data_IF_358629544908
#
_entry.id   IF_358629544908
#
_cell.length_a   1.000
_cell.length_b   1.000
_cell.length_c   1.000
_cell.angle_alpha   90.00
_cell.angle_beta   90.00
_cell.angle_gamma   90.00
#
_symmetry.space_group_name_H-M   'P 1'
#
loop_
_entity.id
_entity.type
_entity.pdbx_description
1 polymer ?
#
# COMPACT_ATOMS: atom_id res chain seq x y z
N UNK A 1 -4.46 -0.39 -23.71
CA UNK A 1 -4.83 -0.55 -22.22
C UNK A 1 -5.08 1.30 -21.79
N UNK A 2 -6.55 1.69 -21.10
CA UNK A 2 -6.43 2.72 -20.34
C UNK A 2 -6.44 3.02 -19.20
N UNK A 3 -6.30 4.18 -18.57
CA UNK A 3 -6.05 4.61 -17.72
C UNK A 3 -7.56 3.89 -16.41
N UNK A 4 -8.56 3.79 -17.11
CA UNK A 4 -9.67 3.40 -15.82
C UNK A 4 -9.31 2.18 -16.26
N UNK A 5 -9.04 0.98 -17.03
CA UNK A 5 -8.47 -0.35 -17.06
C UNK A 5 -7.50 -0.67 -16.40
N UNK A 6 -6.48 -0.03 -16.03
CA UNK A 6 -4.94 -0.36 -15.48
C UNK A 6 -5.19 -0.18 -13.83
N UNK A 7 -6.47 1.11 -13.37
CA UNK A 7 -6.83 1.18 -12.25
C UNK A 7 -7.73 -0.07 -11.55
N UNK A 8 -8.44 -0.60 -12.14
CA UNK A 8 -9.30 -1.84 -11.79
C UNK A 8 -8.04 -3.13 -11.61
N UNK A 9 -7.06 -3.11 -12.54
CA UNK A 9 -6.25 -4.03 -12.53
C UNK A 9 -5.00 -3.86 -11.08
N UNK A 10 -4.66 -2.88 -11.12
CA UNK A 10 -4.28 -2.25 -10.00
C UNK A 10 -5.09 -2.59 -8.18
N UNK A 11 -6.30 -2.27 -8.28
CA UNK A 11 -7.01 -2.92 -7.53
C UNK A 11 -7.48 -4.40 -6.60
N UNK A 12 -7.12 -5.23 -8.18
CA UNK A 12 -7.05 -6.56 -8.30
C UNK A 12 -5.80 -6.96 -7.75
N UNK A 13 -4.79 -6.42 -8.21
CA UNK A 13 -3.28 -6.81 -7.62
C UNK A 13 -2.99 -6.58 -6.36
N UNK A 14 -3.43 -5.31 -5.57
CA UNK A 14 -3.96 -4.97 -4.22
C UNK A 14 -4.90 -6.39 -3.82
N UNK A 15 -5.98 -6.85 -3.96
CA UNK A 15 -6.31 -7.87 -3.48
C UNK A 15 -5.79 -9.29 -3.19
N UNK A 16 -4.76 -9.31 -4.41
CA UNK A 16 -3.62 -10.76 -4.57
C UNK A 16 -2.74 -10.60 -3.38
N UNK A 17 -2.12 -9.13 -3.42
CA UNK A 17 -1.00 -9.22 -2.49
C UNK A 17 -1.89 -8.85 -0.95
N UNK A 18 -2.69 -8.71 -0.84
CA UNK A 18 -3.34 -8.66 0.56
C UNK A 18 -3.51 -10.56 1.02
N UNK A 19 -3.63 -10.86 0.04
CA UNK A 19 -3.69 -12.77 -0.04
C UNK A 19 -2.78 -13.31 -0.04
N UNK A 20 -1.57 -13.25 -0.20
CA UNK A 20 0.06 -13.50 -0.37
C UNK A 20 0.25 -12.81 1.93
N UNK A 21 0.45 -11.86 1.55
CA UNK A 21 0.59 -11.29 3.14
C UNK A 21 0.04 -11.95 4.29
N UNK A 22 -1.25 -11.78 4.25
CA UNK A 22 -2.59 -12.82 5.27
C UNK A 22 -1.58 -14.26 5.31
N UNK A 23 -1.43 -15.45 4.08
CA UNK A 23 -1.24 -16.23 3.89
C UNK A 23 0.11 -16.85 4.43
N UNK A 24 1.12 -15.88 4.28
CA UNK A 24 2.26 -16.09 4.92
C UNK A 24 2.39 -15.36 5.72
N UNK A 25 1.56 -15.22 6.75
CA UNK A 25 2.19 -14.41 8.24
C UNK A 25 3.02 -12.92 8.08
N UNK A 26 2.15 -12.28 7.09
CA UNK A 26 2.54 -10.55 7.60
C UNK A 26 2.79 -10.24 9.19
N UNK A 27 1.86 -10.24 9.64
CA UNK A 27 1.65 -9.97 10.73
C UNK A 27 2.71 -10.25 11.77
N UNK A 28 3.16 -11.42 12.20
CA UNK A 28 4.27 -11.75 13.09
C UNK A 28 5.56 -11.26 12.41
N UNK A 29 5.88 -11.56 10.60
CA UNK A 29 6.64 -11.00 10.03
C UNK A 29 6.62 -9.37 10.41
N UNK A 30 6.40 -8.84 10.13
CA UNK A 30 6.05 -7.19 10.42
C UNK A 30 6.63 -7.11 11.97
N UNK A 31 6.40 -7.40 12.72
CA UNK A 31 6.49 -7.66 14.26
C UNK A 31 8.42 -8.10 14.49
N UNK A 32 8.67 -9.21 13.84
CA UNK A 32 9.92 -9.06 13.92
C UNK A 32 10.76 -8.16 13.52
N UNK A 33 10.49 -8.05 12.09
CA UNK A 33 11.25 -7.09 11.25
C UNK A 33 11.31 -5.78 11.37
N UNK A 34 10.18 -5.21 11.12
CA UNK A 34 10.60 -3.88 11.35
C UNK A 34 9.50 -3.35 12.01
N UNK A 35 9.24 -4.16 13.46
CA UNK A 35 9.16 -3.77 14.79
C UNK A 35 7.68 -2.88 14.69
N UNK A 36 6.87 -3.45 14.05
CA UNK A 36 5.27 -3.06 13.64
C UNK A 36 4.16 -2.73 14.85
N UNK A 37 3.97 -2.71 15.70
CA UNK A 37 2.97 -3.30 16.76
C UNK A 37 1.62 -3.46 15.97
N UNK A 38 1.64 -4.25 15.05
CA UNK A 38 0.22 -4.51 14.36
C UNK A 38 -0.12 -6.24 14.88
N UNK A 39 -1.63 -5.78 14.52
CA UNK A 39 -2.43 -7.31 15.29
C UNK A 39 -2.97 -7.44 13.78
N UNK A 40 -3.73 -8.87 13.73
CA UNK A 40 -4.50 -9.27 12.76
C UNK A 40 -5.82 -8.26 12.63
N UNK A 41 -6.43 -7.55 13.27
CA UNK A 41 -7.75 -6.55 13.46
C UNK A 41 -6.92 -5.24 12.50
N UNK A 42 -5.88 -4.80 12.77
CA UNK A 42 -5.19 -3.78 12.27
C UNK A 42 -4.70 -4.09 10.88
N UNK A 43 -4.24 -5.19 10.43
CA UNK A 43 -4.36 -5.51 9.18
C UNK A 43 -5.59 -5.47 8.19
N UNK A 44 -6.90 -6.56 8.61
CA UNK A 44 -7.91 -6.48 8.13
C UNK A 44 -8.40 -5.30 7.99
N UNK A 45 -8.55 -4.05 9.11
CA UNK A 45 -9.24 -3.22 8.60
C UNK A 45 -8.43 -2.09 8.06
N UNK A 46 -7.40 -1.97 7.88
CA UNK A 46 -6.21 -1.51 6.90
C UNK A 46 -6.43 -1.34 5.34
N UNK A 47 -6.22 -3.66 5.47
CA UNK A 47 -6.61 -3.46 3.87
C UNK A 47 -8.06 -3.26 3.51
N UNK A 48 -9.21 -3.70 4.03
CA UNK A 48 -10.69 -3.35 3.56
C UNK A 48 -10.50 -2.32 3.46
N UNK A 49 -9.73 -1.10 3.96
CA UNK A 49 -9.88 0.44 3.73
C UNK A 49 -8.95 0.19 2.27
N UNK A 50 -8.15 0.28 2.19
CA UNK A 50 -6.78 -0.15 0.94
C UNK A 50 -8.08 -0.42 -0.46
N UNK A 51 -8.90 -1.53 -0.26
CA UNK A 51 -9.61 -2.06 -0.93
C UNK A 51 -10.93 -1.30 -1.97
N UNK A 52 -10.85 -0.28 -1.06
CA UNK A 52 -12.44 0.29 -0.96
C UNK A 52 -11.71 1.78 -1.49
N UNK A 53 -10.22 1.73 -1.62
CA UNK A 53 -9.79 3.10 -1.75
C UNK A 53 -9.08 2.69 -3.35
N UNK A 54 -9.35 1.16 -3.57
CA UNK A 54 -8.66 1.05 -4.87
C UNK A 54 -9.81 0.79 -5.96
N UNK A 55 -11.44 0.72 -5.39
CA UNK A 55 -12.61 0.69 -6.44
C UNK A 55 -12.55 2.10 -6.78
N UNK A 56 -12.84 2.86 -5.58
CA UNK A 56 -12.86 4.57 -5.71
C UNK A 56 -12.37 5.10 -6.60
N UNK A 57 -10.95 5.07 -6.63
CA UNK A 57 -9.90 5.96 -7.53
C UNK A 57 -9.94 4.93 -9.10
N UNK A 58 -10.83 3.54 -9.01
CA UNK A 58 -11.13 2.97 -10.50
C UNK A 58 -12.32 3.50 -10.59
N UNK A 59 -13.32 3.76 -9.99
CA UNK A 59 -14.35 4.39 -10.64
C UNK A 59 -14.43 5.95 -10.97
N UNK A 60 -13.52 6.79 -10.21
CA UNK A 60 -12.86 7.77 -10.40
C UNK A 60 -12.27 8.55 -11.62
N UNK A 61 -11.75 7.18 -11.60
CA UNK A 61 -10.41 7.60 -13.01
C UNK A 61 -10.74 8.21 -14.16
N UNK A 62 -11.87 8.51 -14.90
CA UNK A 62 -12.01 8.84 -16.34
C UNK A 62 -12.49 10.68 -15.69
N UNK A 63 -12.53 10.95 -14.24
CA UNK A 63 -12.97 11.96 -13.63
C UNK A 63 -11.71 12.63 -12.64
N UNK A 64 -11.05 12.04 -12.08
CA UNK A 64 -9.65 12.08 -11.42
C UNK A 64 -8.70 11.47 -12.06
N UNK A 65 -8.06 11.89 -12.75
CA UNK A 65 -6.72 10.90 -13.39
C UNK A 65 -6.01 11.03 -11.97
N UNK A 66 -5.66 11.72 -11.43
CA UNK A 66 -4.62 11.66 -9.86
C UNK A 66 -4.57 10.80 -8.86
N UNK A 67 -6.15 9.79 -9.12
CA UNK A 67 -6.18 9.32 -7.98
C UNK A 67 -5.86 7.76 -8.36
N UNK A 68 -5.89 7.43 -9.49
CA UNK A 68 -4.96 5.97 -9.74
C UNK A 68 -3.70 6.39 -10.05
N UNK A 69 -3.26 7.40 -9.71
CA UNK A 69 -1.71 7.66 -9.83
C UNK A 69 -1.25 7.93 -8.37
N UNK A 70 -2.00 8.31 -7.52
CA UNK A 70 -2.12 8.09 -5.83
C UNK A 70 -1.77 6.96 -5.84
N UNK A 71 -2.77 5.70 -6.30
CA UNK A 71 -2.94 4.53 -5.80
C UNK A 71 -1.51 3.95 -6.32
N UNK A 72 -1.01 4.01 -7.45
CA UNK A 72 0.27 3.31 -8.58
C UNK A 72 1.33 3.60 -7.71
N UNK A 73 1.22 5.22 -6.68
CA UNK A 73 2.45 5.72 -6.07
C UNK A 73 2.08 4.80 -4.70
N UNK A 74 1.13 4.39 -4.00
CA UNK A 74 0.99 3.40 -2.90
C UNK A 74 1.54 2.46 -2.92
N UNK A 75 0.97 1.46 -3.84
CA UNK A 75 1.97 0.11 -4.36
C UNK A 75 3.38 0.37 -4.62
N UNK A 76 3.61 1.21 -5.84
CA UNK A 76 5.22 1.80 -5.56
C UNK A 76 5.95 1.69 -4.18
N UNK A 77 5.17 2.31 -3.17
CA UNK A 77 6.10 2.92 -1.55
C UNK A 77 6.00 1.69 -1.31
N UNK A 78 4.74 1.23 -1.10
CA UNK A 78 4.86 -0.16 0.01
C UNK A 78 5.60 -1.65 -0.65
N UNK A 79 5.55 -1.94 -2.06
CA UNK A 79 7.15 -2.68 -2.44
C UNK A 79 8.29 -2.39 -1.86
N UNK A 80 8.20 -1.24 -2.05
CA UNK A 80 10.15 -0.64 -1.83
C UNK A 80 10.17 -0.63 -0.70
N UNK A 81 9.55 0.30 0.65
CA UNK A 81 9.67 0.24 1.95
C UNK A 81 8.99 -1.01 2.92
N UNK A 82 8.45 -1.60 2.14
CA UNK A 82 7.71 -2.49 3.40
C UNK A 82 7.90 -3.88 2.76
N UNK A 83 8.17 -4.04 1.68
CA UNK A 83 8.85 -5.58 1.12
C UNK A 83 10.34 -5.85 0.41
N UNK A 84 10.54 -4.95 -0.55
CA UNK A 84 12.06 -5.06 -1.13
C UNK A 84 13.13 -4.60 0.00
N UNK A 85 12.80 -3.38 0.35
CA UNK A 85 14.01 -2.67 1.65
C UNK A 85 14.25 -3.80 2.43
N UNK A 86 12.82 -4.15 3.32
CA UNK A 86 13.32 -4.66 4.67
C UNK A 86 13.33 -6.24 4.27
N UNK A 87 13.28 -6.54 3.17
CA UNK A 87 13.77 -8.45 2.79
C UNK A 87 14.98 -7.91 2.65
N UNK A 88 15.88 -7.29 1.78
CA UNK A 88 17.10 -6.96 1.65
C UNK A 88 17.99 -6.48 2.80
N UNK A 89 17.08 -5.86 3.76
CA UNK A 89 18.10 -5.47 5.16
C UNK A 89 18.03 -6.63 5.97
N UNK A 90 17.01 -7.77 5.86
CA UNK A 90 16.88 -8.72 6.62
C UNK A 90 17.61 -10.16 6.13
N UNK A 91 18.80 -9.46 4.90
CA UNK A 91 19.48 -10.86 4.57
C UNK A 91 19.03 -11.82 3.69
N UNK A 92 17.81 -11.12 3.34
CA UNK A 92 17.06 -12.26 2.13
C UNK A 92 16.02 -13.01 2.99
N UNK A 93 15.67 -12.83 4.21
CA UNK A 93 14.30 -12.92 5.06
C UNK A 93 13.13 -12.92 4.01
N UNK A 94 12.60 -14.21 3.92
CA UNK A 94 11.29 -13.47 3.27
C UNK A 94 10.34 -12.83 3.71
N UNK A 95 9.64 -11.63 2.57
CA UNK A 95 9.43 -11.00 3.15
C UNK A 95 7.26 -11.45 2.96
N UNK A 96 7.09 -11.82 3.64
CA UNK A 96 5.01 -11.53 3.02
C UNK A 96 4.58 -10.45 1.84
N UNK A 97 4.19 -10.95 0.77
CA UNK A 97 4.10 -10.12 -0.32
C UNK A 97 5.43 -9.50 -1.14
N UNK A 98 6.54 -10.09 -0.93
CA UNK A 98 7.50 -9.93 -1.52
C UNK A 98 7.42 -10.10 -2.91
N UNK A 99 6.77 -11.21 -3.21
CA UNK A 99 6.63 -11.59 -4.50
C UNK A 99 5.62 -10.83 -5.58
N UNK A 100 4.12 -10.90 -5.26
CA UNK A 100 3.21 -10.02 -5.97
C UNK A 100 3.67 -8.34 -5.96
N UNK A 101 4.98 -7.76 -4.77
CA UNK A 101 5.55 -6.85 -5.11
C UNK A 101 6.28 -6.72 -5.96
N UNK A 102 7.07 -7.50 -6.97
CA UNK A 102 7.79 -7.57 -7.78
C UNK A 102 6.91 -7.75 -9.24
N UNK A 103 5.77 -8.73 -9.16
CA UNK A 103 5.52 -9.57 -9.98
C UNK A 103 4.42 -8.32 -10.57
N UNK A 104 3.58 -7.53 -9.54
CA UNK A 104 2.28 -6.67 -9.25
C UNK A 104 2.59 -5.64 -9.32
N UNK A 105 2.77 -5.04 -8.13
CA UNK A 105 3.15 -3.82 -7.55
C UNK A 105 3.91 -2.83 -8.24
N UNK A 106 5.16 -3.18 -8.86
CA UNK A 106 5.96 -2.47 -9.45
C UNK A 106 5.71 -2.10 -11.06
N UNK A 107 5.31 -3.39 -11.67
CA UNK A 107 4.56 -3.63 -13.08
C UNK A 107 3.57 -2.88 -13.52
N UNK A 108 2.71 -3.10 -12.05
CA UNK A 108 1.56 -2.56 -12.72
C UNK A 108 0.77 -0.82 -11.97
N UNK A 109 2.01 -0.52 -11.15
CA UNK A 109 2.51 0.96 -10.62
C UNK A 109 2.76 1.78 -11.70
N UNK A 110 4.17 1.07 -12.19
CA UNK A 110 4.89 1.75 -13.18
C UNK A 110 3.91 2.36 -14.25
N UNK A 111 3.56 1.05 -14.84
CA UNK A 111 2.56 0.99 -16.12
C UNK A 111 1.54 2.20 -15.86
N UNK A 112 0.95 2.48 -14.95
CA UNK A 112 -0.28 3.71 -14.77
C UNK A 112 0.57 4.66 -14.63
N UNK A 113 1.60 4.79 -14.30
CA UNK A 113 2.44 6.50 -14.66
C UNK A 113 2.91 6.68 -16.51
N UNK A 114 3.11 5.14 -16.47
CA UNK A 114 3.40 5.29 -18.44
C UNK A 114 1.84 5.73 -19.32
N UNK A 115 1.20 5.02 -18.88
CA UNK A 115 -0.23 5.04 -19.48
C UNK A 115 -0.74 6.68 -19.44
N UNK A 116 -0.69 6.96 -18.21
CA UNK A 116 -1.04 8.61 -17.86
C UNK A 116 -0.41 9.62 -18.41
N UNK A 117 0.93 9.22 -18.57
CA UNK A 117 1.65 10.15 -19.45
C UNK A 117 1.65 11.62 -18.46
N UNK A 118 1.91 12.10 -16.99
CA UNK A 118 1.27 12.89 -16.35
C UNK A 118 2.60 14.07 -16.14
N UNK A 119 2.01 15.17 -16.10
CA UNK A 119 3.43 16.25 -15.75
C UNK A 119 3.78 16.04 -14.59
N UNK A 120 5.13 16.46 -14.30
CA UNK A 120 6.01 16.29 -12.71
C UNK A 120 5.36 16.80 -11.87
N UNK A 121 4.38 17.58 -11.97
CA UNK A 121 3.63 18.75 -10.55
C UNK A 121 2.64 17.27 -10.14
N UNK A 122 2.04 16.67 -11.17
CA UNK A 122 1.11 15.67 -10.79
C UNK A 122 1.88 14.57 -10.35
N UNK A 123 2.74 14.17 -10.48
CA UNK A 123 4.09 12.85 -10.43
C UNK A 123 4.35 13.15 -8.83
N UNK A 124 4.54 14.54 -8.13
CA UNK A 124 4.87 14.89 -7.24
C UNK A 124 3.87 14.53 -6.32
N UNK A 125 2.94 15.27 -6.73
CA UNK A 125 1.09 15.23 -6.05
C UNK A 125 0.50 13.69 -5.65
N UNK A 126 1.34 12.79 -6.95
CA UNK A 126 0.73 11.33 -7.00
C UNK A 126 1.42 10.84 -5.90
N UNK A 127 2.98 11.09 -5.67
CA UNK A 127 3.80 10.53 -4.67
C UNK A 127 3.93 10.57 -3.41
N UNK A 128 3.80 12.29 -3.15
CA UNK A 128 2.75 13.16 -1.93
C UNK A 128 1.35 12.41 -1.41
N UNK A 129 0.45 12.30 -2.30
CA UNK A 129 -0.59 11.97 -1.96
C UNK A 129 -0.59 9.99 -1.31
N UNK A 130 0.33 9.46 -2.29
CA UNK A 130 0.56 7.57 -2.14
C UNK A 130 1.63 7.87 -0.63
N UNK A 131 2.62 8.17 -0.56
CA UNK A 131 3.30 8.70 1.00
C UNK A 131 2.22 8.71 2.11
N UNK A 132 1.53 9.83 1.73
CA UNK A 132 0.74 9.73 3.06
C UNK A 132 -0.41 9.17 3.54
N UNK A 133 -0.76 8.58 2.80
CA UNK A 133 -1.67 7.44 2.48
C UNK A 133 -1.06 6.22 3.63
N UNK A 134 0.30 5.74 2.47
CA UNK A 134 0.96 4.85 3.52
C UNK A 134 1.39 5.17 4.67
N UNK A 135 1.94 6.29 5.22
CA UNK A 135 2.17 6.69 6.54
C UNK A 135 0.65 6.67 7.57
N UNK A 136 -0.30 6.81 7.48
CA UNK A 136 -1.12 6.87 8.15
C UNK A 136 -1.58 5.91 8.99
N UNK A 137 -1.71 4.65 8.84
CA UNK A 137 -2.01 4.04 8.95
C UNK A 137 -1.12 3.44 10.29
N UNK A 138 0.37 3.44 9.98
CA UNK A 138 1.72 3.66 10.32
C UNK A 138 1.79 4.30 11.72
N UNK A 139 1.79 5.88 11.22
CA UNK A 139 1.42 6.78 12.37
C UNK A 139 0.25 6.35 13.80
N UNK A 140 -0.92 6.02 13.16
CA UNK A 140 -2.20 5.27 14.04
C UNK A 140 -1.31 4.28 14.98
N UNK A 141 -0.98 3.56 14.10
CA UNK A 141 -0.33 2.48 14.87
C UNK A 141 0.87 2.66 16.18
N UNK A 142 1.08 3.65 15.55
CA UNK A 142 2.16 4.01 16.91
C UNK A 142 1.60 4.50 17.94
N UNK A 143 0.95 5.50 17.57
CA UNK A 143 0.09 6.51 18.72
C UNK A 143 -0.79 5.89 19.40
N UNK A 144 -1.65 4.55 19.12
CA UNK A 144 -2.48 4.08 19.51
C UNK A 144 -2.27 3.23 21.03
N UNK A 145 -0.99 3.34 21.44
CA UNK A 145 -0.73 3.05 22.46
C UNK A 145 -0.47 3.71 23.48
N UNK A 146 -0.42 4.99 23.12
CA UNK A 146 0.07 6.24 24.18
C UNK A 146 -1.29 6.80 24.87
N UNK A 147 -0.61 7.66 26.09
CA UNK A 147 -1.94 7.98 26.91
C UNK A 147 -2.82 8.51 26.35
N UNK A 148 -2.59 9.28 25.83
CA UNK A 148 -3.42 10.54 25.63
C UNK A 148 -4.82 9.64 24.44
N UNK A 149 -4.46 8.59 23.68
CA UNK A 149 -5.63 7.42 22.60
C UNK A 149 -5.96 6.77 23.17
N UNK A 150 -5.70 6.31 24.81
CA UNK A 150 -6.56 5.06 25.42
C UNK A 150 -7.61 5.71 25.82
N UNK A 151 -8.97 4.88 25.69
CA UNK A 151 -10.00 4.98 26.18
C UNK A 151 -10.73 4.22 27.19
N UNK A 152 -9.34 3.46 27.43
CA UNK A 152 -9.84 2.89 28.92
C UNK A 152 -9.07 3.68 29.93
N UNK A 153 -9.26 4.65 30.29
CA UNK A 153 -9.13 5.72 31.30
C UNK A 153 -9.64 6.18 32.42
N UNK A 154 -9.32 5.27 33.78
CA UNK A 154 -10.10 6.03 34.89
C UNK A 154 -10.20 6.88 34.93
#
# INVERSE_FOLDING_TARGET
MDLDTIAWIATAAYAVHILEEYTFDWRNWARSVIRLPVEWSDFYVTNAVVVVLGICQAMLAPKLPVAPLIYAALMIINATFFHVLPFLRARGRFSPGLVTALVLFYPIGIATFVIAAPGIGTVVGAVVGGALLMAAPVVMLTQKSRPYFRQDRA
#
